data_IF_593966439564
#
_entry.id   IF_593966439564
#
_cell.length_a   1.000
_cell.length_b   1.000
_cell.length_c   1.000
_cell.angle_alpha   90.00
_cell.angle_beta   90.00
_cell.angle_gamma   90.00
#
_symmetry.space_group_name_H-M   'P 1'
#
loop_
_entity.id
_entity.type
_entity.pdbx_description
1 polymer ?
#
# COMPACT_ATOMS: atom_id res chain seq x y z
N UNK A 1 -11.11 -7.02 -0.74
CA UNK A 1 -10.83 -7.38 -1.83
C UNK A 1 -11.03 -6.67 -2.50
N UNK A 2 -10.12 -5.24 -3.37
CA UNK A 2 -10.62 -4.38 -4.01
C UNK A 2 -9.48 -5.01 -5.50
N UNK A 3 -10.86 -4.47 -6.66
CA UNK A 3 -10.45 -5.07 -7.83
C UNK A 3 -8.78 -3.58 -7.87
N UNK A 4 -9.07 -3.11 -7.02
CA UNK A 4 -7.25 -2.21 -7.48
C UNK A 4 -6.10 -3.03 -7.00
N UNK A 5 -6.33 -4.05 -5.85
CA UNK A 5 -5.44 -5.21 -5.27
C UNK A 5 -4.47 -5.34 -6.09
N UNK A 6 -2.73 -5.68 -5.80
CA UNK A 6 -2.24 -6.17 -6.37
C UNK A 6 -2.29 -7.41 -6.35
N UNK A 7 -1.84 -8.09 -7.46
CA UNK A 7 -2.05 -9.34 -7.65
C UNK A 7 -0.12 -10.16 -6.82
N UNK A 8 -0.25 -10.96 -6.19
CA UNK A 8 1.01 -11.44 -5.87
C UNK A 8 2.55 -11.70 -6.65
N UNK A 9 1.91 -12.01 -7.54
CA UNK A 9 3.37 -11.54 -8.56
C UNK A 9 3.74 -10.49 -8.94
N UNK A 10 2.79 -9.26 -9.27
CA UNK A 10 3.14 -8.22 -9.21
C UNK A 10 4.20 -7.57 -7.34
N UNK A 11 3.46 -8.07 -6.55
CA UNK A 11 3.50 -7.65 -5.44
C UNK A 11 5.47 -7.86 -5.52
N UNK A 12 5.89 -9.41 -5.87
CA UNK A 12 7.13 -9.90 -5.84
C UNK A 12 8.03 -8.77 -6.51
N UNK A 13 7.79 -8.55 -8.10
CA UNK A 13 8.47 -8.04 -8.68
C UNK A 13 8.90 -6.79 -8.03
N UNK A 14 7.62 -5.36 -7.16
CA UNK A 14 7.38 -4.17 -6.61
C UNK A 14 8.92 -4.52 -5.27
N UNK A 15 8.62 -5.86 -4.55
CA UNK A 15 9.22 -6.05 -3.16
C UNK A 15 10.66 -6.30 -3.66
N UNK A 16 10.99 -6.49 -4.46
CA UNK A 16 12.35 -6.95 -5.63
C UNK A 16 13.36 -5.63 -5.79
N UNK A 17 12.16 -4.85 -6.56
CA UNK A 17 12.82 -3.40 -7.08
C UNK A 17 12.99 -2.35 -6.03
N UNK A 18 12.04 -2.60 -4.83
CA UNK A 18 12.59 -1.33 -3.96
C UNK A 18 13.10 -1.53 -2.72
N UNK A 19 13.74 -3.24 -2.63
CA UNK A 19 15.11 -2.95 -1.85
C UNK A 19 14.44 -2.88 -0.45
N UNK A 20 13.48 -3.40 0.28
CA UNK A 20 12.77 -2.91 1.22
C UNK A 20 13.67 -3.69 2.23
N UNK A 21 14.38 -3.25 3.42
CA UNK A 21 14.57 -3.84 4.53
C UNK A 21 13.86 -4.82 5.53
N UNK A 22 14.71 -5.74 5.55
CA UNK A 22 13.86 -6.87 6.55
C UNK A 22 13.44 -6.07 8.46
N UNK A 23 12.95 -4.97 7.87
CA UNK A 23 12.22 -4.42 9.50
C UNK A 23 10.90 -4.93 9.64
N UNK A 24 11.38 -5.34 10.91
CA UNK A 24 9.54 -5.81 11.78
C UNK A 24 8.89 -4.49 11.68
N UNK A 25 7.31 -4.82 10.95
CA UNK A 25 6.49 -3.84 10.56
C UNK A 25 5.35 -4.82 11.26
N UNK A 26 4.51 -3.29 11.70
CA UNK A 26 2.92 -3.64 12.34
C UNK A 26 1.96 -4.37 10.89
N UNK A 27 2.36 -3.56 9.64
CA UNK A 27 1.48 -4.18 8.93
C UNK A 27 2.34 -4.45 7.67
N UNK A 28 1.78 -5.71 6.41
CA UNK A 28 2.39 -6.10 5.76
C UNK A 28 2.81 -5.28 4.72
N UNK A 29 3.65 -4.50 4.08
CA UNK A 29 4.04 -3.81 2.80
C UNK A 29 2.81 -3.52 1.59
N UNK A 30 2.52 -4.84 1.25
CA UNK A 30 1.45 -5.25 0.48
C UNK A 30 0.40 -4.71 0.72
N UNK A 31 0.29 -4.61 2.07
CA UNK A 31 -1.26 -3.55 2.36
C UNK A 31 -1.58 -2.52 2.15
N UNK A 32 0.00 -1.83 2.14
CA UNK A 32 0.36 -0.10 2.27
C UNK A 32 0.01 -0.40 0.76
N UNK A 33 0.92 -0.97 -0.10
CA UNK A 33 1.29 -0.67 -1.40
C UNK A 33 -0.75 -1.10 -1.85
N UNK A 34 -1.07 -1.78 -1.69
CA UNK A 34 -2.64 -1.78 -2.10
C UNK A 34 -3.62 -0.42 -1.63
N UNK A 35 -3.16 0.04 -0.34
CA UNK A 35 -4.09 1.29 -0.15
C UNK A 35 -3.72 2.54 -1.35
N UNK A 36 -2.06 2.35 -1.31
CA UNK A 36 -1.68 3.39 -2.58
C UNK A 36 -2.30 3.31 -3.47
N UNK A 37 -2.33 2.12 -4.36
CA UNK A 37 -3.18 1.53 -5.90
C UNK A 37 -4.62 1.90 -5.06
N UNK A 38 -5.00 1.97 -4.61
CA UNK A 38 -6.21 2.16 -4.25
C UNK A 38 -6.44 3.37 -4.53
N UNK A 39 -5.62 4.67 -3.54
CA UNK A 39 -5.82 6.10 -3.68
C UNK A 39 -5.83 6.37 -5.10
N UNK A 40 -4.34 5.68 -6.12
CA UNK A 40 -4.39 6.34 -7.29
C UNK A 40 -5.24 5.77 -8.37
N UNK A 41 -5.49 4.80 -8.06
CA UNK A 41 -6.38 4.38 -9.04
C UNK A 41 -8.15 5.09 -9.42
N UNK A 42 -8.98 5.11 -7.51
CA UNK A 42 -9.77 5.60 -7.23
C UNK A 42 -9.41 7.15 -7.43
N UNK A 43 -8.75 8.04 -7.24
CA UNK A 43 -8.61 9.52 -6.76
C UNK A 43 -9.36 9.85 -5.71
N UNK A 44 -9.63 9.08 -4.62
CA UNK A 44 -10.38 9.79 -3.54
C UNK A 44 -9.10 10.36 -2.24
N UNK A 45 -10.00 10.79 -1.47
CA UNK A 45 -9.60 11.83 -0.80
C UNK A 45 -8.75 10.66 0.73
N UNK A 46 -7.23 11.54 1.07
CA UNK A 46 -6.64 10.64 2.02
C UNK A 46 -7.80 10.04 3.11
N UNK A 47 -8.48 11.33 3.78
CA UNK A 47 -9.10 11.15 4.85
C UNK A 47 -10.43 9.76 4.46
N UNK A 48 -10.92 9.43 2.91
CA UNK A 48 -12.08 8.86 2.89
C UNK A 48 -11.15 7.12 2.98
N UNK A 49 -9.68 7.15 2.94
CA UNK A 49 -9.34 5.69 2.68
C UNK A 49 -10.49 4.39 3.79
N UNK A 50 -10.83 3.54 3.08
CA UNK A 50 -11.54 2.64 3.73
C UNK A 50 -10.45 2.08 5.22
N UNK A 51 -11.65 1.75 5.77
CA UNK A 51 -11.25 0.96 7.47
C UNK A 51 -10.27 0.08 7.41
N UNK A 52 -10.40 -0.99 5.98
CA UNK A 52 -9.80 -2.26 6.09
C UNK A 52 -8.27 -1.70 5.71
N UNK A 53 -7.78 -0.53 5.46
CA UNK A 53 -6.15 -0.48 5.04
C UNK A 53 -6.14 -0.13 6.16
N UNK A 54 -4.60 0.09 6.42
CA UNK A 54 -3.44 0.47 7.46
C UNK A 54 -4.26 2.55 7.42
N UNK A 55 -3.93 3.29 8.44
CA UNK A 55 -4.14 4.39 8.67
C UNK A 55 -3.67 5.12 7.83
N UNK A 56 -4.15 6.08 7.29
CA UNK A 56 -3.81 6.82 5.84
C UNK A 56 -2.81 8.07 6.36
N UNK A 57 -2.28 7.99 7.47
CA UNK A 57 -0.72 9.05 7.93
C UNK A 57 0.48 7.45 7.97
N UNK A 58 0.00 6.48 7.87
CA UNK A 58 1.20 5.36 7.62
C UNK A 58 1.13 5.37 6.26
N UNK A 59 0.20 5.10 5.31
CA UNK A 59 -0.04 5.22 3.93
C UNK A 59 0.75 6.21 3.26
N UNK A 60 0.09 7.31 3.46
CA UNK A 60 1.18 8.61 3.07
C UNK A 60 2.44 9.10 3.32
N UNK A 61 3.10 8.32 4.74
CA UNK A 61 4.35 8.31 4.86
C UNK A 61 4.99 7.32 4.27
N UNK A 62 4.51 6.18 3.43
CA UNK A 62 5.30 5.13 2.54
C UNK A 62 5.22 6.36 0.99
N UNK A 63 4.04 6.45 0.79
CA UNK A 63 3.54 7.65 -0.59
C UNK A 63 4.91 8.50 -0.85
N UNK A 64 5.20 9.60 0.36
CA UNK A 64 6.08 10.64 0.03
C UNK A 64 7.49 10.10 0.67
N UNK A 65 7.42 8.75 0.39
CA UNK A 65 9.33 8.54 0.58
C UNK A 65 9.85 7.99 -0.57
#
# INVERSE_FOLDING_TARGET
MYSTDLTQTQWQFIKKALDFDDRKRKYDLIVIWNAISYLVKIGCQWRLLPHDFPKWQLVYCYYSK
#
